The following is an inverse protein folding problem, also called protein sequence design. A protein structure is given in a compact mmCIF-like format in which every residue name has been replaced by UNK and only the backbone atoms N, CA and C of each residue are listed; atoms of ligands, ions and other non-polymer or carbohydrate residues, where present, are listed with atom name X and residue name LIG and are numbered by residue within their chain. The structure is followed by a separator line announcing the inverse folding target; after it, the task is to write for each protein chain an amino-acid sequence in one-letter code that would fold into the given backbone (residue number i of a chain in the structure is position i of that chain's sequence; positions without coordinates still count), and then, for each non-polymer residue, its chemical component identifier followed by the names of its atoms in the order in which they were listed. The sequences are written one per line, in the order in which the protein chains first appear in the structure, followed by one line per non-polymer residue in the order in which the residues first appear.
data_IF_320071599987
#
_entry.id   IF_320071599987
#
_cell.length_a   1.000
_cell.length_b   1.000
_cell.length_c   1.000
_cell.angle_alpha   90.00
_cell.angle_beta   90.00
_cell.angle_gamma   90.00
#
_symmetry.space_group_name_H-M   'P 1'
#
loop_
_entity.id
_entity.type
_entity.pdbx_description
1 polymer ?
#
# COMPACT_ATOMS: atom_id res chain seq x y z
N UNK A 1 -0.17 -3.06 10.25
CA UNK A 1 1.29 -2.44 10.41
C UNK A 1 1.21 -1.39 9.13
N UNK A 2 2.31 -0.15 9.41
CA UNK A 2 2.14 0.70 8.65
C UNK A 2 3.56 1.21 8.09
N UNK A 3 3.94 1.05 6.76
CA UNK A 3 5.31 1.22 6.03
C UNK A 3 5.38 2.56 5.77
N UNK A 4 6.49 3.50 6.06
CA UNK A 4 6.68 4.44 5.00
C UNK A 4 7.57 4.55 4.52
N UNK A 5 7.22 4.72 2.88
CA UNK A 5 8.07 5.05 1.84
C UNK A 5 8.72 6.59 0.98
N UNK A 6 9.71 6.96 1.33
CA UNK A 6 10.23 8.08 0.82
C UNK A 6 11.20 8.00 -0.45
N UNK A 7 11.29 8.93 -0.97
CA UNK A 7 12.05 9.03 -2.13
C UNK A 7 11.78 8.29 -3.27
N UNK A 8 12.47 7.46 -4.11
CA UNK A 8 12.37 7.37 -5.45
C UNK A 8 11.68 5.45 -5.17
N UNK A 9 10.52 5.17 -6.01
CA UNK A 9 10.29 3.88 -6.02
C UNK A 9 10.45 3.60 -7.93
N UNK A 10 12.15 3.05 -7.81
CA UNK A 10 12.75 2.69 -9.26
C UNK A 10 13.53 1.24 -8.43
N UNK A 11 13.94 0.87 -9.96
CA UNK A 11 14.88 -0.22 -10.20
C UNK A 11 15.63 -0.74 -8.75
N UNK A 12 16.18 0.55 -8.11
CA UNK A 12 17.36 0.53 -7.22
C UNK A 12 16.38 0.49 -5.84
N UNK A 13 15.22 0.53 -5.60
CA UNK A 13 14.69 0.65 -4.65
C UNK A 13 13.72 -0.46 -4.38
N UNK A 14 13.01 -0.91 -5.43
CA UNK A 14 12.06 -1.92 -5.18
C UNK A 14 13.02 -3.03 -4.91
N UNK A 15 13.89 -3.56 -5.58
CA UNK A 15 14.10 -5.09 -4.75
C UNK A 15 14.30 -4.99 -3.53
N UNK A 16 14.75 -4.03 -2.96
CA UNK A 16 14.94 -4.17 -1.20
C UNK A 16 13.87 -3.85 -0.46
N UNK A 17 12.87 -3.45 -0.48
CA UNK A 17 11.46 -2.45 -0.31
C UNK A 17 10.22 -4.12 -0.44
N UNK A 18 10.45 -4.94 -1.79
CA UNK A 18 9.80 -6.03 -1.99
C UNK A 18 10.48 -7.23 -0.67
N UNK A 19 11.53 -7.20 -0.81
CA UNK A 19 12.06 -8.04 0.49
C UNK A 19 11.44 -7.57 1.78
N UNK A 20 11.83 -6.47 2.23
CA UNK A 20 10.99 -6.20 3.13
C UNK A 20 9.51 -6.30 3.36
N UNK A 21 9.20 -5.76 2.39
CA UNK A 21 7.57 -6.02 2.25
C UNK A 21 6.94 -7.68 2.59
N UNK A 22 7.75 -8.71 1.87
CA UNK A 22 7.59 -9.95 2.17
C UNK A 22 7.97 -10.47 3.40
N UNK A 23 8.94 -10.15 4.10
CA UNK A 23 9.54 -10.23 5.32
C UNK A 23 8.17 -10.11 5.49
N UNK A 24 7.92 -8.63 5.89
CA UNK A 24 6.49 -8.16 7.30
C UNK A 24 5.39 -8.39 7.01
N UNK A 25 5.23 -9.01 6.00
CA UNK A 25 3.42 -10.05 5.26
C UNK A 25 3.76 -11.19 6.04
N UNK A 26 4.60 -11.78 6.68
CA UNK A 26 4.62 -13.42 7.56
C UNK A 26 3.89 -13.51 8.20
N UNK A 27 4.43 -12.80 9.02
CA UNK A 27 4.02 -12.61 10.75
C UNK A 27 2.18 -12.28 11.18
N UNK A 28 1.83 -11.34 10.33
CA UNK A 28 0.42 -11.10 10.75
C UNK A 28 -0.89 -11.82 9.32
N UNK A 29 -1.69 -12.68 10.30
CA UNK A 29 -2.65 -13.35 9.52
C UNK A 29 -4.10 -12.96 9.60
N UNK A 30 -5.04 -12.47 9.47
CA UNK A 30 -4.83 -11.63 8.30
C UNK A 30 -4.41 -10.38 7.60
N UNK A 31 -3.04 -10.24 6.68
CA UNK A 31 -2.34 -9.00 7.14
C UNK A 31 -2.69 -7.68 6.77
N UNK A 32 -2.44 -6.71 7.22
CA UNK A 32 -2.86 -5.76 7.29
C UNK A 32 -1.57 -4.56 7.26
N UNK A 33 -1.86 -4.07 5.96
CA UNK A 33 -0.57 -3.19 5.83
C UNK A 33 -1.05 -1.71 5.28
N UNK A 34 -0.55 -0.49 5.92
CA UNK A 34 -0.65 0.23 5.42
C UNK A 34 0.77 0.85 4.44
N UNK A 35 0.55 1.44 3.20
CA UNK A 35 1.62 1.95 2.77
C UNK A 35 1.92 3.53 2.72
N UNK A 36 2.55 4.43 3.32
CA UNK A 36 2.27 5.89 3.52
C UNK A 36 3.53 6.21 2.35
N UNK A 37 3.00 6.93 1.25
CA UNK A 37 3.55 6.79 -0.17
C UNK A 37 3.73 8.69 0.36
N UNK A 38 3.28 9.30 1.24
CA UNK A 38 3.63 11.02 1.41
C UNK A 38 4.53 11.99 0.92
N UNK A 39 5.96 10.69 1.52
CA UNK A 39 6.93 11.17 1.22
C UNK A 39 7.76 10.61 -0.32
N UNK A 40 6.75 9.78 -0.99
CA UNK A 40 7.45 9.26 -2.57
C UNK A 40 7.58 10.53 -3.52
N UNK A 41 8.71 10.68 -4.02
CA UNK A 41 8.77 11.59 -4.51
C UNK A 41 8.41 11.70 -6.42
N UNK A 42 8.95 9.63 -6.93
CA UNK A 42 8.86 9.18 -8.00
C UNK A 42 8.22 7.50 -7.94
N UNK A 43 8.04 7.10 -8.61
CA UNK A 43 7.43 5.87 -9.12
C UNK A 43 7.10 5.69 -10.61
N UNK A 44 7.91 4.70 -10.86
CA UNK A 44 7.95 4.38 -12.63
C UNK A 44 7.24 3.00 -12.38
N UNK A 45 7.09 2.04 -13.60
CA UNK A 45 6.01 0.76 -13.98
C UNK A 45 6.92 -0.40 -12.85
N UNK A 46 8.25 -0.01 -12.18
CA UNK A 46 8.33 -1.11 -11.23
C UNK A 46 7.89 -0.97 -9.87
N UNK A 47 7.69 0.38 -9.52
CA UNK A 47 7.17 0.91 -8.41
C UNK A 47 5.71 0.21 -8.47
N UNK A 48 5.45 0.87 -9.17
CA UNK A 48 3.53 0.74 -9.48
C UNK A 48 3.54 -0.95 -9.69
N UNK A 49 4.31 -1.91 -10.56
CA UNK A 49 4.28 -3.32 -10.33
C UNK A 49 4.30 -3.85 -8.59
N UNK A 50 5.65 -3.44 -8.03
CA UNK A 50 5.49 -3.91 -6.55
C UNK A 50 4.11 -3.15 -5.63
N UNK A 51 3.58 -2.44 -5.86
CA UNK A 51 2.57 -1.95 -5.03
C UNK A 51 1.23 -2.95 -5.58
N UNK A 52 1.02 -3.40 -6.54
CA UNK A 52 0.08 -3.74 -7.62
C UNK A 52 0.45 -5.72 -6.45
N UNK A 53 1.35 -6.08 -7.18
CA UNK A 53 2.21 -7.31 -6.55
C UNK A 53 1.33 -7.68 -4.90
N UNK A 54 1.90 -6.61 -4.19
CA UNK A 54 1.80 -6.43 -2.39
C UNK A 54 0.42 -6.34 -2.20
N UNK A 55 -0.71 -5.76 -2.95
CA UNK A 55 -2.15 -5.95 -2.89
C UNK A 55 -2.39 -7.10 -3.04
N UNK A 56 -2.27 -7.55 -4.39
CA UNK A 56 -2.72 -8.84 -5.07
C UNK A 56 -2.26 -10.14 -3.45
N UNK A 57 -0.86 -10.07 -2.73
CA UNK A 57 -0.16 -10.89 -2.16
C UNK A 57 -1.01 -10.62 -0.39
N UNK A 58 -1.48 -9.27 -0.17
CA UNK A 58 -2.44 -9.60 0.71
C UNK A 58 -3.75 -9.69 0.94
N UNK A 59 -4.68 -9.18 -0.55
CA UNK A 59 -5.85 -9.56 -0.61
C UNK A 59 -5.47 -11.67 -0.83
N UNK A 60 -4.89 -12.27 -1.36
CA UNK A 60 -4.73 -13.59 -1.47
C UNK A 60 -4.73 -14.04 0.01
N UNK A 61 -3.91 -13.51 0.98
CA UNK A 61 -4.51 -14.08 2.38
C UNK A 61 -5.17 -13.33 3.04
N UNK A 62 -6.32 -12.84 2.77
CA UNK A 62 -7.54 -12.48 3.16
C UNK A 62 -7.23 -10.72 3.60
N UNK A 63 -6.05 -10.68 3.79
CA UNK A 63 -6.00 -9.25 4.33
C UNK A 63 -6.20 -7.56 3.41
N UNK A 64 -6.30 -7.06 4.14
CA UNK A 64 -6.49 -5.46 3.53
C UNK A 64 -4.95 -4.65 3.46
N UNK A 65 -5.38 -3.82 2.75
CA UNK A 65 -4.37 -2.70 2.14
C UNK A 65 -4.60 -1.45 1.73
N UNK A 66 -4.45 -0.52 2.02
CA UNK A 66 -4.39 1.34 1.97
C UNK A 66 -2.61 1.64 1.64
N UNK A 67 -3.28 2.58 0.90
CA UNK A 67 -2.30 3.58 0.98
C UNK A 67 -2.62 4.79 0.84
N UNK A 68 -1.96 5.58 1.59
CA UNK A 68 -1.75 7.31 2.14
C UNK A 68 -0.60 7.57 1.08
N UNK A 69 -1.75 8.40 0.52
CA UNK A 69 -1.19 9.21 -0.85
C UNK A 69 -2.13 10.87 -0.50
N UNK A 70 -1.00 11.63 0.15
CA UNK A 70 -1.17 13.02 0.11
C UNK A 70 -1.68 13.71 -1.81
N UNK A 71 -2.63 14.27 -1.82
CA UNK A 71 -3.31 15.07 -3.32
C UNK A 71 -1.85 15.25 -3.91
N UNK A 72 -1.27 14.69 -4.84
CA UNK A 72 -0.09 14.59 -5.58
C UNK A 72 0.26 13.78 -6.73
N UNK A 73 1.38 13.57 -6.60
CA UNK A 73 1.91 13.00 -8.19
C UNK A 73 1.48 11.26 -8.10
N UNK A 74 1.89 11.07 -7.03
CA UNK A 74 1.53 9.52 -7.11
C UNK A 74 -0.22 9.27 -7.11
N UNK A 75 -0.72 10.38 -6.69
CA UNK A 75 -2.03 10.28 -7.02
C UNK A 75 -2.75 10.06 -8.48
N UNK A 76 -2.25 11.16 -8.78
CA UNK A 76 -1.74 11.26 -10.21
C UNK A 76 -1.72 9.80 -11.29
N UNK A 77 -0.60 9.18 -10.67
CA UNK A 77 -0.08 8.56 -11.43
C UNK A 77 -1.21 7.13 -10.87
N UNK A 78 -1.40 6.79 -10.05
CA UNK A 78 -2.50 6.28 -9.84
C UNK A 78 -3.70 6.35 -10.95
N UNK A 79 -4.40 7.63 -11.30
CA UNK A 79 -5.53 7.98 -12.07
C UNK A 79 -5.12 7.40 -13.26
N UNK A 80 -4.10 7.92 -13.78
CA UNK A 80 -4.06 7.79 -15.19
C UNK A 80 -3.19 6.49 -15.56
N UNK A 81 -3.35 5.71 -14.41
CA UNK A 81 -3.06 4.29 -15.02
C UNK A 81 -4.35 3.47 -14.35
N UNK A 82 -5.13 3.61 -14.19
CA UNK A 82 -6.65 3.19 -14.03
C UNK A 82 -6.37 2.35 -12.48
N UNK A 83 -5.55 2.52 -11.56
CA UNK A 83 -5.09 1.62 -10.22
C UNK A 83 -5.77 2.31 -9.54
N UNK A 84 -6.56 3.41 -9.36
CA UNK A 84 -6.84 4.10 -8.41
C UNK A 84 -8.21 3.93 -7.59
N UNK A 85 -8.95 2.89 -8.37
CA UNK A 85 -9.87 1.81 -8.24
C UNK A 85 -9.77 0.49 -7.73
N UNK A 86 -8.32 0.22 -7.81
CA UNK A 86 -7.86 -1.11 -7.30
C UNK A 86 -7.36 -0.70 -5.59
N UNK A 87 -7.25 0.41 -5.41
CA UNK A 87 -6.17 0.61 -3.74
C UNK A 87 -7.51 1.58 -3.39
N UNK A 88 -7.73 0.86 -1.72
CA UNK A 88 -8.43 2.17 -1.35
C UNK A 88 -6.91 3.12 -0.95
N UNK A 89 -7.46 4.25 -0.89
CA UNK A 89 -6.45 5.15 -1.00
C UNK A 89 -6.95 6.51 0.31
N UNK A 90 -6.03 6.48 1.31
CA UNK A 90 -6.47 7.64 1.97
C UNK A 90 -5.45 9.00 1.90
N UNK A 91 -6.26 10.40 2.90
CA UNK A 91 -5.28 11.10 3.14
C UNK A 91 -3.98 11.29 4.07
N UNK A 92 -4.36 10.14 4.56
CA UNK A 92 -3.71 10.03 6.10
C UNK A 92 -3.57 9.03 6.75
N UNK A 93 -2.29 8.66 7.20
CA UNK A 93 -2.08 7.40 7.97
C UNK A 93 -3.48 6.94 9.19
N UNK A 94 -3.50 8.50 9.79
CA UNK A 94 -4.97 7.72 10.42
C UNK A 94 -6.21 7.25 10.44
N UNK A 95 -6.56 7.99 9.37
CA UNK A 95 -7.84 7.14 8.19
C UNK A 95 -7.58 5.95 7.78
N UNK A 96 -6.13 5.94 7.08
CA UNK A 96 -6.41 4.51 6.74
C UNK A 96 -6.32 3.63 7.45
N UNK A 97 -5.41 3.56 8.49
CA UNK A 97 -5.29 2.86 9.77
C UNK A 97 -6.78 2.23 10.43
N UNK A 98 -7.69 3.20 10.60
CA UNK A 98 -9.26 3.38 10.91
C UNK A 98 -9.85 2.41 9.88
N UNK A 99 -9.76 2.39 8.32
CA UNK A 99 -10.30 1.61 7.57
C UNK A 99 -10.18 0.35 7.37
N UNK A 100 -8.90 0.08 7.72
CA UNK A 100 -8.74 -1.40 7.40
C UNK A 100 -8.20 -2.47 8.87
N UNK A 101 -8.83 -1.44 10.10
CA UNK A 101 -9.01 -2.14 11.50
C UNK A 101 -9.74 -2.99 11.39
N UNK A 102 -9.95 -3.95 12.05
CA UNK A 102 -11.09 -4.74 12.60
C UNK A 102 -12.08 -4.45 12.92
N UNK A 103 -13.11 -4.21 11.83
CA UNK A 103 -14.60 -4.36 11.95
C UNK A 103 -14.78 -5.37 12.39
N UNK A 104 -15.55 -5.36 13.93
CA UNK A 104 -16.03 -5.92 14.43
C UNK A 104 -17.41 -6.22 14.17
N UNK A 105 -17.19 -7.21 13.44
CA UNK A 105 -18.58 -7.92 12.44
C UNK A 105 -19.20 -8.48 14.05
N UNK A 106 -19.57 -7.79 15.09
CA UNK A 106 -20.64 -8.35 16.22
C UNK A 106 -21.74 -8.90 15.00
N UNK A 107 -21.87 -9.70 15.73
CA UNK A 107 -23.57 -10.62 14.99
C UNK A 107 -24.51 -9.76 14.55
N UNK A 108 -25.49 -10.04 13.48
CA UNK A 108 -26.88 -9.74 13.51
C UNK A 108 -27.35 -11.10 12.98
#
# INVERSE_FOLDING_TARGET
MVVGIAGELDMNAVPRLRAELDTALDGERPPRLVLDLTETTFCDSLGLGLLVGTLTRVRDAGGDLALVVANGMISRLLTITNLDHHFATFPTVGEAVTAIAPHDRGTE
#
